data_IF_171198660288
#
_entry.id   IF_171198660288
#
_cell.length_a   1.000
_cell.length_b   1.000
_cell.length_c   1.000
_cell.angle_alpha   90.00
_cell.angle_beta   90.00
_cell.angle_gamma   90.00
#
_symmetry.space_group_name_H-M   'P 1'
#
loop_
_entity.id
_entity.type
_entity.pdbx_description
1 polymer ?
#
# COMPACT_ATOMS: atom_id res chain seq x y z
N UNK A 1 4.61 21.30 7.02
CA UNK A 1 5.95 21.17 6.60
C UNK A 1 6.29 21.85 5.20
N UNK A 2 7.45 22.14 5.26
CA UNK A 2 8.11 22.71 4.63
C UNK A 2 8.84 21.79 3.13
N UNK A 3 8.75 22.19 2.20
CA UNK A 3 9.10 21.06 0.99
C UNK A 3 10.59 21.80 0.88
N UNK A 4 11.70 20.81 0.71
CA UNK A 4 12.74 20.66 0.57
C UNK A 4 13.59 20.43 -0.53
N UNK A 5 15.02 20.75 -0.62
CA UNK A 5 15.65 20.33 -2.07
C UNK A 5 15.85 18.81 -1.82
N UNK A 6 16.13 18.14 -0.57
CA UNK A 6 16.51 16.83 -0.60
C UNK A 6 15.05 16.07 -1.24
N UNK A 7 13.77 16.49 -1.08
CA UNK A 7 12.30 16.23 -1.24
C UNK A 7 11.80 16.18 -3.15
N UNK A 8 12.50 17.60 -3.45
CA UNK A 8 12.98 17.11 -5.08
C UNK A 8 13.89 16.41 -5.77
N UNK A 9 14.89 15.95 -4.47
CA UNK A 9 15.57 15.38 -5.18
C UNK A 9 15.73 14.20 -5.49
N UNK A 10 15.01 13.46 -4.35
CA UNK A 10 13.99 11.63 -4.07
C UNK A 10 13.54 11.49 -5.50
N UNK A 11 12.70 12.23 -5.92
CA UNK A 11 11.49 12.21 -6.96
C UNK A 11 12.31 11.55 -8.29
N UNK A 12 11.42 10.66 -9.12
CA UNK A 12 11.91 9.52 -9.66
C UNK A 12 10.84 9.40 -10.41
N UNK A 13 10.90 10.04 -12.10
CA UNK A 13 9.80 9.98 -13.08
C UNK A 13 8.92 8.45 -12.92
N UNK A 14 8.20 7.68 -13.32
CA UNK A 14 7.94 6.51 -13.35
C UNK A 14 7.77 5.94 -14.80
N UNK A 15 8.17 5.16 -15.40
CA UNK A 15 8.08 4.41 -16.36
C UNK A 15 6.80 4.25 -17.06
N UNK A 16 6.03 4.20 -18.32
CA UNK A 16 5.07 4.09 -18.82
C UNK A 16 4.50 2.58 -19.09
N UNK A 17 5.34 1.71 -18.78
CA UNK A 17 5.15 0.12 -19.35
C UNK A 17 5.83 -0.76 -18.19
N UNK A 18 5.63 -1.22 -18.29
CA UNK A 18 5.80 -2.51 -17.27
C UNK A 18 7.66 -2.78 -17.66
N UNK A 19 7.71 -2.96 -18.90
CA UNK A 19 9.29 -3.23 -19.41
C UNK A 19 10.02 -1.43 -18.38
N UNK A 20 9.83 -0.52 -18.69
CA UNK A 20 10.96 0.27 -18.13
C UNK A 20 10.71 0.10 -16.47
N UNK A 21 9.59 -0.13 -16.17
CA UNK A 21 9.36 0.23 -14.71
C UNK A 21 10.64 -0.98 -13.93
N UNK A 22 10.26 -1.88 -14.66
CA UNK A 22 11.25 -3.04 -14.16
C UNK A 22 12.82 -2.92 -14.46
N UNK A 23 13.06 -1.96 -15.17
CA UNK A 23 13.91 -1.41 -15.51
C UNK A 23 15.32 -0.15 -14.47
N UNK A 24 13.84 0.49 -13.96
CA UNK A 24 14.28 1.35 -12.61
C UNK A 24 14.96 0.78 -11.41
N UNK A 25 15.72 1.70 -10.86
CA UNK A 25 16.28 0.99 -9.47
C UNK A 25 15.75 1.21 -8.31
N UNK A 26 14.28 1.81 -8.33
CA UNK A 26 12.98 1.93 -7.16
C UNK A 26 12.06 2.28 -7.82
N UNK A 27 10.93 2.11 -7.63
CA UNK A 27 9.71 2.81 -7.40
C UNK A 27 9.56 3.76 -6.93
N UNK A 28 9.84 4.86 -6.74
CA UNK A 28 10.18 6.41 -6.21
C UNK A 28 8.48 6.73 -6.15
N UNK A 29 8.61 8.31 -5.83
CA UNK A 29 7.48 9.23 -5.64
C UNK A 29 7.75 9.57 -7.01
N UNK A 30 6.98 9.85 -7.71
CA UNK A 30 6.74 10.90 -8.88
C UNK A 30 6.85 12.34 -8.75
N UNK A 31 5.98 12.86 -7.59
CA UNK A 31 5.97 13.95 -7.32
C UNK A 31 5.98 14.43 -5.72
N UNK A 32 6.11 16.06 -5.63
CA UNK A 32 6.08 16.11 -4.17
C UNK A 32 4.92 15.55 -3.53
N UNK A 33 3.63 16.53 -4.31
CA UNK A 33 2.54 15.72 -4.05
C UNK A 33 1.84 14.48 -3.33
N UNK A 34 2.81 13.09 -4.25
CA UNK A 34 2.79 11.77 -3.61
C UNK A 34 3.28 11.81 -2.28
N UNK A 35 4.69 12.19 -2.28
CA UNK A 35 5.72 12.20 -1.39
C UNK A 35 4.96 12.74 0.23
N UNK A 36 4.63 13.66 0.01
CA UNK A 36 3.90 14.62 0.85
C UNK A 36 2.28 14.23 1.85
N UNK A 37 1.70 13.80 0.29
CA UNK A 37 0.47 13.09 0.64
C UNK A 37 0.86 11.66 2.13
N UNK A 38 1.72 10.44 1.36
CA UNK A 38 2.17 9.58 2.33
C UNK A 38 2.67 9.70 3.36
N UNK A 39 3.81 10.87 3.56
CA UNK A 39 4.31 11.37 4.50
C UNK A 39 3.28 11.89 5.99
N UNK A 40 2.00 13.08 5.40
CA UNK A 40 1.21 13.05 5.91
C UNK A 40 -0.54 12.02 6.45
N UNK A 41 -0.08 10.98 6.04
CA UNK A 41 -0.94 9.83 6.13
C UNK A 41 -2.13 10.36 5.33
N UNK A 42 -2.22 11.28 4.19
CA UNK A 42 -3.22 11.47 3.44
C UNK A 42 -3.50 11.45 2.32
N UNK A 43 -4.75 11.06 1.48
CA UNK A 43 -4.59 11.57 0.26
C UNK A 43 -4.17 12.86 -1.08
N UNK A 44 -3.80 12.49 -1.53
CA UNK A 44 -3.05 13.66 -2.91
C UNK A 44 -4.27 14.79 -2.72
N UNK A 45 -5.72 14.45 -2.97
CA UNK A 45 -6.81 15.21 -3.44
C UNK A 45 -6.62 16.48 -1.68
N UNK A 46 -6.87 16.08 -0.71
CA UNK A 46 -6.60 16.32 0.73
C UNK A 46 -5.53 17.49 0.76
N UNK A 47 -4.58 16.81 0.54
CA UNK A 47 -3.03 17.44 0.84
C UNK A 47 -3.57 18.88 -0.36
N UNK A 48 -3.76 18.66 -1.64
CA UNK A 48 -3.79 19.78 -2.78
C UNK A 48 -5.20 20.80 -2.23
N UNK A 49 -6.31 20.28 -2.05
CA UNK A 49 -7.59 20.91 -0.93
C UNK A 49 -6.60 21.97 0.20
N UNK A 50 -6.10 21.53 1.07
CA UNK A 50 -5.47 22.21 2.22
C UNK A 50 -4.77 23.85 1.84
N UNK A 51 -4.18 23.53 0.48
CA UNK A 51 -2.94 23.89 -0.06
C UNK A 51 -3.24 24.25 -1.48
N UNK A 52 -4.15 24.94 -1.62
CA UNK A 52 -4.67 25.93 -3.12
C UNK A 52 -3.46 26.39 -3.92
N UNK A 53 -2.58 27.00 -3.28
CA UNK A 53 -1.80 28.01 -4.07
C UNK A 53 -0.60 27.66 -4.18
N UNK A 54 -0.05 26.44 -3.26
CA UNK A 54 0.65 26.07 -3.22
C UNK A 54 2.20 25.72 -4.75
N UNK A 55 1.48 25.70 -5.57
CA UNK A 55 1.92 25.48 -7.09
C UNK A 55 2.50 23.56 -7.17
N UNK A 56 1.14 23.18 -7.55
CA UNK A 56 0.88 21.29 -7.49
C UNK A 56 1.03 21.29 -8.69
N UNK A 57 2.27 20.07 -9.19
CA UNK A 57 2.23 18.69 -8.16
C UNK A 57 3.38 18.99 -7.52
N UNK A 58 4.52 19.41 -8.04
CA UNK A 58 6.12 20.39 -7.28
C UNK A 58 6.21 21.44 -7.09
N UNK A 59 5.55 21.88 -5.84
CA UNK A 59 6.25 23.29 -5.11
C UNK A 59 7.97 23.51 -4.84
N UNK A 60 7.92 24.46 -4.99
CA UNK A 60 9.33 24.60 -4.93
C UNK A 60 9.92 24.44 -3.51
N UNK A 61 11.44 24.59 -3.34
CA UNK A 61 12.00 24.50 -1.89
C UNK A 61 11.52 25.90 -1.11
N UNK A 62 11.13 25.63 -0.18
CA UNK A 62 11.15 26.58 0.54
C UNK A 62 9.47 26.69 1.00
N UNK A 63 8.73 26.62 0.12
CA UNK A 63 6.87 26.54 0.09
C UNK A 63 6.70 25.60 1.32
N UNK A 64 6.29 26.71 2.30
CA UNK A 64 5.31 25.59 3.08
C UNK A 64 4.06 25.32 2.56
N UNK A 65 3.42 24.07 3.15
CA UNK A 65 2.18 23.93 3.37
C UNK A 65 1.76 23.13 4.92
N UNK A 66 0.58 23.26 4.56
CA UNK A 66 -0.35 22.66 5.51
C UNK A 66 -0.69 21.61 5.68
N UNK A 67 -0.34 20.09 6.40
CA UNK A 67 -0.38 18.69 6.20
C UNK A 67 -1.44 18.32 7.74
N UNK A 68 -2.23 17.22 7.40
CA UNK A 68 -2.10 16.68 9.05
C UNK A 68 -1.00 16.16 9.88
N UNK A 69 -1.38 16.64 11.02
CA UNK A 69 -0.16 16.36 12.11
C UNK A 69 -0.31 14.61 12.57
N UNK A 70 -0.06 13.58 11.56
CA UNK A 70 -0.52 12.51 12.07
C UNK A 70 1.16 11.84 13.02
N UNK A 71 1.01 11.04 13.54
CA UNK A 71 1.96 10.16 14.22
C UNK A 71 1.61 8.93 14.33
N UNK A 72 1.71 7.73 13.88
CA UNK A 72 1.69 6.04 14.15
C UNK A 72 2.83 6.13 15.42
N UNK A 73 1.96 5.61 16.99
CA UNK A 73 3.25 5.64 18.12
C UNK A 73 3.98 4.01 17.56
N UNK A 74 5.19 3.56 18.27
CA UNK A 74 5.34 2.52 17.65
C UNK A 74 4.70 1.23 18.61
N UNK A 75 4.05 0.28 18.19
CA UNK A 75 3.61 -1.07 18.92
C UNK A 75 4.03 -1.48 19.94
N UNK A 76 3.65 -1.69 21.01
CA UNK A 76 4.34 -1.62 22.38
C UNK A 76 4.47 -3.35 22.18
N UNK A 77 3.91 -3.95 21.82
CA UNK A 77 3.83 -5.75 21.14
C UNK A 77 3.15 -5.93 19.83
N UNK A 78 3.41 -7.17 19.33
CA UNK A 78 3.29 -7.90 18.24
C UNK A 78 1.60 -8.36 18.48
N UNK A 79 0.88 -8.08 17.70
CA UNK A 79 -0.75 -8.59 17.18
C UNK A 79 -0.44 -10.13 17.69
N UNK A 80 -1.67 -10.67 18.54
CA UNK A 80 -2.36 -12.11 18.58
C UNK A 80 -2.58 -12.09 17.39
N UNK A 81 -3.68 -11.33 16.50
CA UNK A 81 -4.51 -11.77 15.38
C UNK A 81 -5.28 -10.30 14.87
N UNK A 82 -5.60 -11.13 13.29
CA UNK A 82 -6.34 -9.71 12.52
C UNK A 82 -7.45 -10.02 12.40
N UNK A 83 -8.28 -8.97 12.53
CA UNK A 83 -10.05 -9.64 11.75
C UNK A 83 -10.00 -8.41 10.66
N UNK A 84 -10.31 -9.04 9.39
CA UNK A 84 -11.02 -8.17 8.38
C UNK A 84 -12.60 -8.44 7.82
N UNK A 85 -13.13 -7.01 8.26
CA UNK A 85 -14.39 -7.12 7.65
C UNK A 85 -14.65 -6.59 6.40
N UNK A 86 -15.40 -7.49 5.73
CA UNK A 86 -15.56 -7.18 4.25
C UNK A 86 -16.66 -6.26 3.95
N UNK A 87 -17.72 -6.53 4.39
CA UNK A 87 -18.96 -5.48 4.62
C UNK A 87 -18.28 -3.63 4.97
N UNK A 88 -17.86 -3.70 5.75
CA UNK A 88 -17.30 -2.49 6.61
C UNK A 88 -16.12 -1.78 5.61
N UNK A 89 -15.21 -2.99 5.36
CA UNK A 89 -13.73 -2.85 4.67
C UNK A 89 -12.35 -2.07 5.70
N UNK A 90 -12.69 -2.48 6.42
CA UNK A 90 -11.46 -2.34 7.62
C UNK A 90 -11.08 -3.55 7.92
N UNK A 91 -9.75 -3.53 8.64
CA UNK A 91 -8.57 -4.40 9.12
C UNK A 91 -8.65 -4.09 10.26
N UNK A 92 -8.42 -4.79 11.65
CA UNK A 92 -8.29 -4.48 12.76
C UNK A 92 -7.43 -5.44 13.06
N UNK A 93 -6.40 -4.84 14.19
CA UNK A 93 -5.41 -5.84 15.04
C UNK A 93 -5.40 -5.87 16.11
N UNK A 94 -5.44 -7.04 16.76
CA UNK A 94 -5.21 -6.73 18.21
C UNK A 94 -4.37 -7.96 19.47
N UNK A 95 -4.53 -7.73 20.33
CA UNK A 95 -3.01 -8.14 21.34
C UNK A 95 -4.12 -9.59 21.44
N UNK A 96 -3.39 -10.50 22.46
CA UNK A 96 -4.25 -11.48 22.98
C UNK A 96 -5.23 -11.68 24.17
N UNK A 97 -5.65 -10.12 24.37
CA UNK A 97 -6.47 -9.84 26.02
C UNK A 97 -7.75 -9.25 25.11
N UNK A 98 -7.59 -9.23 23.70
CA UNK A 98 -8.58 -8.62 22.49
C UNK A 98 -8.57 -7.13 22.56
N UNK A 99 -7.45 -6.16 22.93
CA UNK A 99 -7.37 -5.20 23.01
C UNK A 99 -7.23 -4.72 21.98
N UNK A 100 -7.82 -3.72 21.44
CA UNK A 100 -7.59 -3.16 19.83
C UNK A 100 -6.05 -2.32 20.16
N UNK A 101 -5.55 -2.50 19.04
CA UNK A 101 -3.90 -2.20 18.61
C UNK A 101 -3.74 -1.03 17.65
N UNK A 102 -4.18 -1.56 16.66
CA UNK A 102 -4.82 -0.64 15.10
C UNK A 102 -6.42 -1.00 14.36
N UNK A 103 -6.28 0.08 13.48
CA UNK A 103 -7.57 -0.07 13.14
C UNK A 103 -7.48 0.45 11.52
N UNK A 104 -7.40 -0.03 10.29
CA UNK A 104 -7.11 0.44 9.38
C UNK A 104 -8.25 0.48 8.10
N UNK A 105 -8.90 1.28 7.61
CA UNK A 105 -9.38 0.97 6.18
C UNK A 105 -8.63 0.22 5.23
N UNK A 106 -9.46 -0.67 4.74
CA UNK A 106 -9.30 -2.08 3.96
C UNK A 106 -10.07 -1.98 2.19
N UNK A 107 -9.25 -2.04 0.99
CA UNK A 107 -10.15 -2.18 0.17
C UNK A 107 -10.03 -3.86 -0.75
N UNK A 108 -11.63 -4.65 -0.82
CA UNK A 108 -11.15 -5.64 -0.97
C UNK A 108 -11.59 -6.01 -2.42
N UNK A 109 -11.50 -7.34 -2.85
CA UNK A 109 -12.14 -8.04 -3.56
C UNK A 109 -13.23 -7.72 -4.48
N UNK A 110 -13.41 -6.99 -5.59
CA UNK A 110 -14.15 -6.61 -6.51
C UNK A 110 -15.47 -7.67 -6.55
N UNK A 111 -14.71 -8.79 -6.84
CA UNK A 111 -15.62 -10.44 -7.02
C UNK A 111 -15.47 -10.60 -5.75
N UNK A 112 -17.32 -10.87 -5.29
CA UNK A 112 -17.97 -11.95 -4.01
C UNK A 112 -16.50 -12.88 -4.13
N UNK A 113 -17.22 -13.71 -5.04
CA UNK A 113 -16.78 -15.28 -5.43
C UNK A 113 -15.05 -15.63 -5.10
N UNK A 114 -14.24 -13.87 -5.25
CA UNK A 114 -13.08 -13.82 -4.86
C UNK A 114 -12.68 -13.15 -3.26
N UNK A 115 -13.54 -13.39 -2.33
CA UNK A 115 -13.25 -13.00 -0.81
C UNK A 115 -13.63 -14.31 0.13
N UNK A 116 -12.13 -13.93 0.77
CA UNK A 116 -11.63 -15.92 1.36
C UNK A 116 -13.04 -14.93 2.79
N UNK A 117 -13.47 -16.29 3.00
CA UNK A 117 -13.97 -15.88 4.66
C UNK A 117 -13.65 -16.86 5.41
N UNK A 118 -13.08 -16.97 6.76
CA UNK A 118 -12.75 -17.88 7.26
C UNK A 118 -11.48 -17.51 8.27
N UNK A 119 -11.00 -18.36 8.31
CA UNK A 119 -9.74 -18.43 9.20
C UNK A 119 -8.30 -18.38 8.08
N UNK A 120 -7.18 -17.16 7.84
CA UNK A 120 -6.08 -17.44 7.19
C UNK A 120 -5.16 -17.17 8.48
N UNK A 121 -3.95 -17.98 7.63
CA UNK A 121 -2.62 -17.34 8.34
C UNK A 121 -1.35 -16.32 7.76
N UNK A 122 -0.90 -15.99 8.36
CA UNK A 122 0.44 -15.50 7.75
C UNK A 122 1.25 -15.89 7.39
N UNK A 123 1.79 -16.19 5.92
CA UNK A 123 3.02 -17.37 5.42
C UNK A 123 4.23 -16.34 4.78
N UNK A 124 4.02 -15.19 4.55
CA UNK A 124 4.75 -14.59 4.27
C UNK A 124 5.45 -12.77 4.36
N UNK A 125 6.16 -12.01 5.01
CA UNK A 125 6.16 -10.91 5.53
C UNK A 125 7.37 -10.48 4.69
N UNK A 126 7.47 -9.30 3.87
CA UNK A 126 7.93 -8.95 2.72
C UNK A 126 8.31 -7.20 3.06
N UNK A 127 8.59 -6.90 3.77
CA UNK A 127 8.97 -5.13 4.03
C UNK A 127 9.32 -4.69 2.21
N UNK A 128 9.27 -3.57 2.11
CA UNK A 128 9.83 -2.85 0.64
C UNK A 128 10.15 -4.47 -0.49
N UNK A 129 8.67 -4.80 -0.64
CA UNK A 129 9.04 -6.26 -1.76
C UNK A 129 9.66 -5.59 -3.06
N UNK A 130 10.23 -6.62 -3.79
CA UNK A 130 10.18 -6.67 -4.98
C UNK A 130 8.69 -6.83 -5.61
N UNK A 131 8.30 -6.92 -6.55
CA UNK A 131 7.03 -7.44 -7.09
C UNK A 131 7.21 -8.21 -8.58
N UNK A 132 7.14 -9.32 -8.73
CA UNK A 132 7.11 -10.09 -9.99
C UNK A 132 5.76 -10.12 -10.67
N UNK A 133 5.97 -9.59 -11.70
CA UNK A 133 4.95 -9.67 -12.78
C UNK A 133 4.78 -10.70 -13.36
N UNK A 134 3.84 -11.70 -13.59
CA UNK A 134 3.78 -12.63 -14.41
C UNK A 134 2.63 -12.43 -15.51
N UNK A 135 3.42 -12.68 -16.53
CA UNK A 135 2.24 -12.26 -17.82
C UNK A 135 1.12 -13.45 -18.02
N UNK A 136 1.06 -14.73 -17.26
CA UNK A 136 -0.39 -15.46 -17.25
C UNK A 136 -1.43 -14.92 -16.46
N UNK A 137 -0.61 -13.88 -15.80
CA UNK A 137 -1.77 -13.36 -14.85
C UNK A 137 -2.71 -11.92 -15.38
N UNK A 138 -2.35 -11.64 -16.29
CA UNK A 138 -2.49 -10.50 -17.08
C UNK A 138 -3.03 -11.04 -18.97
N UNK A 139 -4.00 -11.75 -18.83
CA UNK A 139 -4.20 -11.85 -20.08
C UNK A 139 -4.75 -10.44 -21.01
N UNK A 140 -4.99 -9.58 -20.42
CA UNK A 140 -5.61 -8.24 -20.63
C UNK A 140 -4.73 -7.16 -21.28
N UNK A 141 -3.28 -7.43 -20.98
CA UNK A 141 -2.17 -6.52 -20.87
C UNK A 141 -1.29 -6.84 -22.05
N UNK A 142 -1.84 -6.21 -23.56
CA UNK A 142 -0.62 -6.67 -24.95
C UNK A 142 0.42 -6.27 -24.81
N UNK A 143 1.19 -5.95 -23.63
CA UNK A 143 2.67 -5.49 -23.32
C UNK A 143 3.17 -6.60 -22.68
N UNK A 144 2.27 -6.80 -21.74
CA UNK A 144 3.04 -8.05 -20.90
C UNK A 144 3.19 -9.37 -21.79
N UNK A 145 1.91 -9.70 -22.46
CA UNK A 145 1.82 -10.54 -23.25
C UNK A 145 2.83 -10.84 -24.63
N UNK A 146 3.11 -9.70 -25.43
CA UNK A 146 4.69 -9.69 -26.56
C UNK A 146 5.46 -9.88 -25.70
N UNK A 147 6.04 -9.24 -24.39
CA UNK A 147 7.12 -9.53 -23.30
C UNK A 147 7.25 -11.07 -23.56
N UNK A 148 6.01 -11.84 -23.13
CA UNK A 148 6.13 -13.02 -23.03
C UNK A 148 7.25 -14.01 -21.87
N UNK A 149 7.65 -13.26 -20.54
CA UNK A 149 8.29 -13.53 -19.91
C UNK A 149 8.16 -13.04 -18.57
N UNK A 150 8.34 -13.66 -16.98
CA UNK A 150 7.91 -12.57 -15.99
C UNK A 150 9.48 -11.32 -15.94
N UNK A 151 8.58 -10.24 -15.46
CA UNK A 151 9.66 -8.95 -15.26
C UNK A 151 9.19 -9.32 -13.59
N UNK A 152 10.47 -8.35 -12.74
CA UNK A 152 10.52 -8.28 -11.44
C UNK A 152 10.65 -6.75 -11.39
N UNK A 153 9.78 -5.84 -10.96
CA UNK A 153 9.53 -4.66 -10.48
C UNK A 153 10.47 -4.51 -9.13
N UNK A 154 11.28 -3.15 -9.55
CA UNK A 154 11.90 -3.27 -7.98
C UNK A 154 11.31 -2.18 -6.53
N UNK A 155 11.35 -2.35 -5.50
CA UNK A 155 10.29 -1.68 -4.51
C UNK A 155 10.36 -0.36 -4.81
N UNK A 156 9.28 0.17 -3.63
CA UNK A 156 9.17 1.46 -3.51
C UNK A 156 7.53 1.70 -3.72
N UNK A 157 7.19 2.83 -3.29
CA UNK A 157 6.02 3.58 -2.46
C UNK A 157 5.05 3.26 -4.01
N UNK A 158 5.66 3.29 -5.15
CA UNK A 158 4.86 3.33 -6.41
C UNK A 158 4.82 1.84 -6.44
N UNK A 159 5.10 0.87 -6.36
CA UNK A 159 5.05 -0.68 -6.50
C UNK A 159 3.40 -0.98 -6.61
N UNK A 160 3.28 -1.80 -7.59
CA UNK A 160 1.67 -2.20 -7.05
C UNK A 160 1.29 -2.95 -5.93
N UNK A 161 2.52 -3.56 -5.28
CA UNK A 161 1.70 -3.99 -3.63
C UNK A 161 2.50 -3.15 -3.04
N UNK A 162 2.80 -1.66 -3.00
CA UNK A 162 3.09 -1.19 -1.95
C UNK A 162 4.52 -1.27 -1.43
N UNK A 163 4.81 -0.28 -0.26
CA UNK A 163 5.80 -0.60 0.36
C UNK A 163 5.99 -1.95 1.52
N UNK A 164 5.25 -2.90 1.50
CA UNK A 164 4.63 -4.43 2.26
C UNK A 164 3.61 -4.89 1.59
N UNK A 165 4.02 -6.44 1.64
CA UNK A 165 3.42 -7.48 1.26
C UNK A 165 3.35 -8.69 2.61
N UNK A 166 2.22 -9.19 3.00
CA UNK A 166 1.91 -9.95 4.01
C UNK A 166 1.58 -10.76 3.23
N UNK A 167 1.45 -11.93 2.81
CA UNK A 167 1.45 -13.17 2.54
C UNK A 167 0.34 -14.11 3.14
N UNK A 168 -0.44 -14.70 3.19
CA UNK A 168 -1.37 -15.03 3.53
C UNK A 168 -1.73 -16.70 2.78
N UNK A 169 -2.05 -17.63 3.65
CA UNK A 169 -1.80 -18.77 3.40
C UNK A 169 -2.78 -19.52 2.22
N UNK A 170 -3.59 -18.68 1.69
CA UNK A 170 -4.34 -18.77 0.20
C UNK A 170 -3.74 -18.28 -1.09
N UNK A 171 -3.13 -19.10 -2.18
CA UNK A 171 -2.60 -18.43 -2.83
C UNK A 171 -3.20 -17.37 -3.62
N UNK A 172 -2.41 -16.34 -3.87
CA UNK A 172 -2.85 -14.79 -4.19
C UNK A 172 -3.27 -14.14 -3.09
N UNK A 173 -3.63 -14.29 -1.88
CA UNK A 173 -3.99 -13.64 -0.96
C UNK A 173 -2.91 -12.88 0.08
N UNK A 174 -2.87 -11.60 0.05
CA UNK A 174 -2.06 -10.98 0.91
C UNK A 174 -2.87 -9.74 1.54
N UNK A 175 -2.11 -8.73 2.64
CA UNK A 175 -2.18 -7.73 2.45
C UNK A 175 -1.35 -6.69 2.57
N UNK A 176 -1.40 -5.92 1.64
CA UNK A 176 -0.46 -4.76 0.87
C UNK A 176 -0.68 -4.03 0.97
N UNK A 177 0.49 -2.63 0.90
CA UNK A 177 0.38 -1.76 0.62
C UNK A 177 -0.57 -1.04 -1.04
N UNK A 178 -0.72 -0.22 -0.95
CA UNK A 178 -0.77 0.96 -2.38
C UNK A 178 -0.47 1.78 -2.85
N UNK A 179 0.13 2.15 -4.17
CA UNK A 179 0.59 3.52 -4.51
C UNK A 179 -0.98 4.80 -4.25
N UNK A 180 -1.53 3.89 -4.40
CA UNK A 180 -3.27 4.67 -4.32
C UNK A 180 -3.96 4.96 -3.68
N UNK A 181 -3.58 5.82 -2.12
CA UNK A 181 -4.01 5.63 -1.41
C UNK A 181 -5.86 6.17 -0.95
N UNK A 182 -6.07 7.16 -2.50
CA UNK A 182 -7.26 7.03 -2.71
C UNK A 182 -8.18 6.58 -2.89
N UNK A 183 -7.72 5.33 -3.26
CA UNK A 183 -9.00 3.91 -3.48
C UNK A 183 -8.74 2.83 -2.48
N UNK A 184 -8.71 2.96 -1.31
CA UNK A 184 -8.64 2.50 -0.07
C UNK A 184 -10.07 3.08 0.55
N UNK A 185 -10.41 1.44 0.82
CA UNK A 185 -11.78 1.50 1.13
C UNK A 185 -13.37 1.85 0.11
N UNK A 186 -12.29 1.26 -1.01
CA UNK A 186 -13.27 0.80 -2.22
C UNK A 186 -12.72 -0.67 -2.76
N UNK A 187 -14.06 -0.90 -3.73
CA UNK A 187 -14.02 -2.41 -4.26
C UNK A 187 -13.48 -2.61 -5.34
N UNK A 188 -12.42 -2.51 -5.34
CA UNK A 188 -11.68 -2.30 -6.80
C UNK A 188 -10.04 -3.44 -6.91
N UNK A 189 -10.03 -4.93 -6.17
CA UNK A 189 -9.06 -5.60 -6.00
C UNK A 189 -9.63 -6.79 -6.34
N UNK A 190 -8.49 -7.31 -7.06
CA UNK A 190 -8.33 -8.46 -7.66
C UNK A 190 -8.76 -10.20 -6.82
N UNK A 191 -8.67 -9.47 -5.50
CA UNK A 191 -8.53 -11.07 -4.39
C UNK A 191 -8.21 -10.26 -2.99
N UNK A 192 -7.33 -9.42 -3.26
CA UNK A 192 -6.17 -9.06 -2.24
C UNK A 192 -6.61 -7.61 -1.37
N UNK A 193 -6.19 -7.65 -0.13
CA UNK A 193 -6.78 -6.28 0.93
C UNK A 193 -5.65 -5.31 0.60
N UNK A 194 -6.18 -4.50 0.01
CA UNK A 194 -5.32 -2.93 0.33
C UNK A 194 -5.03 -2.57 1.30
N UNK A 195 -4.23 -1.95 1.38
CA UNK A 195 -4.12 -0.85 2.66
C UNK A 195 -3.29 0.35 2.32
N UNK A 196 -3.29 1.68 2.94
CA UNK A 196 -2.27 2.52 2.31
C UNK A 196 -1.18 1.85 3.05
N UNK A 197 0.01 2.89 2.01
CA UNK A 197 1.62 2.55 2.57
C UNK A 197 1.63 2.67 3.60
N UNK A 198 1.25 3.74 4.54
CA UNK A 198 1.78 4.29 5.78
C UNK A 198 0.91 2.92 6.92
N UNK A 199 -0.14 2.60 6.50
CA UNK A 199 -0.79 1.23 7.37
C UNK A 199 -0.04 0.23 6.89
N UNK A 200 0.26 -0.05 5.98
CA UNK A 200 0.87 -1.34 5.28
C UNK A 200 2.17 -1.30 6.16
N UNK A 201 2.88 -0.90 6.07
CA UNK A 201 4.14 -0.19 6.63
C UNK A 201 4.43 -0.37 8.25
N UNK A 202 3.04 -0.01 8.46
CA UNK A 202 2.56 -0.02 10.22
C UNK A 202 2.44 -1.68 10.87
N UNK A 203 1.37 -1.98 9.83
CA UNK A 203 1.07 -3.31 10.49
C UNK A 203 1.78 -4.46 10.10
N UNK A 204 3.31 -4.35 9.22
CA UNK A 204 4.47 -5.23 9.23
C UNK A 204 5.23 -5.45 10.46
N UNK A 205 4.89 -4.01 11.37
CA UNK A 205 5.56 -4.25 12.99
C UNK A 205 4.84 -5.15 13.66
N UNK A 206 3.43 -5.27 13.50
CA UNK A 206 2.48 -6.03 14.38
C UNK A 206 2.38 -7.38 14.11
N UNK A 207 2.69 -7.87 13.07
CA UNK A 207 2.45 -9.09 12.31
C UNK A 207 3.88 -9.84 12.30
N UNK A 208 3.63 -11.73 12.28
CA UNK A 208 4.45 -12.57 12.41
C UNK A 208 3.66 -13.57 11.56
N UNK A 209 4.75 -14.76 10.97
CA UNK A 209 4.47 -15.89 10.44
C UNK A 209 3.85 -16.86 11.35
N UNK A 210 2.31 -17.48 10.70
CA UNK A 210 1.80 -18.04 11.68
C UNK A 210 0.38 -17.42 12.46
N UNK A 211 0.39 -15.95 12.32
CA UNK A 211 -0.13 -15.14 13.05
C UNK A 211 -2.07 -15.62 12.62
N UNK A 212 -2.77 -15.81 13.15
CA UNK A 212 -4.32 -15.48 12.45
C UNK A 212 -4.97 -14.66 11.90
N UNK A 213 -5.33 -14.56 10.60
CA UNK A 213 -6.29 -13.65 10.51
C UNK A 213 -7.50 -13.83 9.92
N UNK A 214 -8.28 -13.48 11.02
CA UNK A 214 -9.95 -14.07 10.69
C UNK A 214 -10.65 -13.05 9.26
N UNK A 215 -10.99 -13.49 8.61
CA UNK A 215 -11.80 -13.07 7.37
C UNK A 215 -13.46 -12.89 7.63
N UNK A 216 -14.24 -11.74 8.01
CA UNK A 216 -15.98 -11.82 8.24
C UNK A 216 -16.43 -10.93 6.98
N UNK A 217 -17.89 -11.71 7.09
CA UNK A 217 -18.58 -10.94 5.65
C UNK A 217 -19.18 -9.33 5.75
#
# INVERSE_FOLDING_TARGET
>A
YTVTTNDLASLQPMGNTWLEKSQQTALAYETELELIGETAHASPLLIKKLNPDAGWPNPAPGTAVTIPAVTYPDPADKAAFAVIHLGQRYLEAFDAGTNLLAHFPCSIAAKVEKRPIGELHVIVIAPHPNYTVNPELFPESAELQAIGHKLILPPGPNNPVGVAWIGLDRPGYGMHGTPIPEQVGRTESHGCFRLANWDAEYLVKLVWIGMPVLVEP
#
